data_IF_128293362608
#
_entry.id   IF_128293362608
#
_cell.length_a   1.000
_cell.length_b   1.000
_cell.length_c   1.000
_cell.angle_alpha   90.00
_cell.angle_beta   90.00
_cell.angle_gamma   90.00
#
_symmetry.space_group_name_H-M   'P 1'
#
loop_
_entity.id
_entity.type
_entity.pdbx_description
1 polymer ?
#
# COMPACT_ATOMS: atom_id res chain seq x y z
N UNK A 1 -22.35 -42.09 11.85
CA UNK A 1 -23.71 -42.34 11.42
C UNK A 1 -24.92 -42.19 13.12
N UNK A 2 -25.38 -41.35 12.81
CA UNK A 2 -26.47 -41.05 14.10
C UNK A 2 -27.81 -42.60 14.12
N UNK A 3 -27.62 -43.56 14.58
CA UNK A 3 -28.05 -44.67 14.93
C UNK A 3 -29.60 -44.69 15.82
N UNK A 4 -29.82 -43.68 16.47
CA UNK A 4 -30.29 -43.65 17.78
C UNK A 4 -31.15 -42.02 17.68
N UNK A 5 -32.36 -42.06 18.43
CA UNK A 5 -33.08 -40.76 18.30
C UNK A 5 -32.77 -40.12 19.86
N UNK A 6 -31.71 -40.05 20.13
CA UNK A 6 -30.84 -39.01 21.05
C UNK A 6 -31.86 -37.56 21.02
N UNK A 7 -32.25 -37.48 21.84
CA UNK A 7 -32.82 -36.18 22.10
C UNK A 7 -31.20 -34.65 23.08
N UNK A 8 -31.37 -33.80 22.69
CA UNK A 8 -30.28 -33.40 23.38
C UNK A 8 -30.73 -32.25 24.47
N UNK A 9 -30.60 -32.62 25.86
CA UNK A 9 -31.80 -31.91 26.90
C UNK A 9 -31.56 -30.72 26.93
N UNK A 10 -30.53 -30.13 26.96
CA UNK A 10 -29.86 -28.70 26.93
C UNK A 10 -30.49 -27.50 26.46
N UNK A 11 -31.22 -27.85 24.76
CA UNK A 11 -32.43 -27.15 23.74
C UNK A 11 -33.21 -26.42 24.14
N UNK A 12 -33.53 -26.29 25.61
CA UNK A 12 -34.64 -25.26 25.58
C UNK A 12 -35.63 -25.49 25.08
N UNK A 13 -36.91 -25.15 25.04
CA UNK A 13 -38.80 -25.36 24.74
C UNK A 13 -38.44 -26.62 23.41
N UNK A 14 -37.50 -26.78 22.60
CA UNK A 14 -37.54 -27.43 21.51
C UNK A 14 -36.90 -28.81 21.56
N UNK A 15 -36.89 -29.75 22.31
CA UNK A 15 -36.07 -31.04 22.07
C UNK A 15 -35.78 -30.89 21.06
N UNK A 16 -34.97 -30.85 20.36
CA UNK A 16 -34.37 -31.18 18.87
C UNK A 16 -33.62 -32.42 19.17
N UNK A 17 -33.25 -33.66 17.98
CA UNK A 17 -32.88 -34.78 17.38
C UNK A 17 -31.54 -34.28 17.35
N UNK A 18 -30.18 -34.62 18.13
CA UNK A 18 -29.09 -34.69 18.02
C UNK A 18 -28.40 -34.96 16.70
N UNK A 19 -29.29 -34.86 15.96
CA UNK A 19 -28.63 -34.97 14.27
C UNK A 19 -29.04 -33.42 14.15
N UNK A 20 -29.76 -33.11 14.22
CA UNK A 20 -30.49 -31.19 14.09
C UNK A 20 -29.41 -30.61 14.57
N UNK A 21 -29.35 -30.86 15.99
CA UNK A 21 -28.18 -29.84 16.67
C UNK A 21 -27.10 -29.89 15.89
N UNK A 22 -26.23 -31.15 15.73
CA UNK A 22 -25.17 -31.48 14.63
C UNK A 22 -25.00 -30.93 13.55
N UNK A 23 -26.08 -31.14 12.91
CA UNK A 23 -25.73 -30.28 11.65
C UNK A 23 -26.16 -28.64 11.75
N UNK A 24 -27.00 -28.08 12.86
CA UNK A 24 -26.58 -26.46 12.57
C UNK A 24 -25.73 -25.90 13.38
N UNK A 25 -25.09 -26.86 14.35
CA UNK A 25 -23.51 -26.42 14.71
C UNK A 25 -22.53 -26.17 13.70
N UNK A 26 -22.62 -26.82 12.52
CA UNK A 26 -21.63 -27.49 11.33
C UNK A 26 -21.66 -26.58 10.19
N UNK A 27 -22.98 -26.65 9.80
CA UNK A 27 -23.75 -25.78 8.37
C UNK A 27 -23.46 -24.81 7.87
N UNK A 28 -23.05 -23.36 9.44
CA UNK A 28 -22.49 -22.28 8.58
C UNK A 28 -21.48 -21.76 8.45
N UNK A 29 -20.47 -22.78 8.10
CA UNK A 29 -18.87 -22.65 8.42
C UNK A 29 -18.32 -21.46 7.05
N UNK A 30 -19.22 -22.05 5.58
CA UNK A 30 -18.87 -21.90 4.30
C UNK A 30 -19.62 -20.52 4.51
N UNK A 31 -20.89 -20.34 4.66
CA UNK A 31 -21.36 -18.58 4.97
C UNK A 31 -20.47 -17.76 5.34
N UNK A 32 -19.92 -18.40 6.87
CA UNK A 32 -19.34 -17.78 7.79
C UNK A 32 -18.16 -17.05 7.16
N UNK A 33 -17.38 -17.72 6.46
CA UNK A 33 -15.86 -17.44 5.71
C UNK A 33 -16.73 -16.81 3.98
N UNK A 34 -17.82 -16.67 3.85
CA UNK A 34 -18.76 -15.86 2.61
C UNK A 34 -19.00 -14.39 3.24
N UNK A 35 -19.38 -14.59 4.08
CA UNK A 35 -19.56 -13.29 5.02
C UNK A 35 -18.30 -12.67 5.43
N UNK A 36 -17.25 -14.01 6.01
CA UNK A 36 -16.03 -12.83 5.72
C UNK A 36 -15.49 -11.90 4.76
N UNK A 37 -15.28 -12.63 3.89
CA UNK A 37 -14.97 -12.57 2.20
C UNK A 37 -15.92 -10.89 2.23
N UNK A 38 -16.71 -11.13 2.47
CA UNK A 38 -17.66 -10.15 1.90
C UNK A 38 -17.54 -8.98 2.46
N UNK A 39 -17.29 -8.78 3.43
CA UNK A 39 -17.18 -7.52 4.81
C UNK A 39 -15.93 -6.85 4.64
N UNK A 40 -14.86 -7.64 3.93
CA UNK A 40 -13.86 -6.60 3.81
C UNK A 40 -13.31 -7.22 2.03
N UNK A 41 -14.33 -7.01 1.37
CA UNK A 41 -14.11 -7.56 -0.01
C UNK A 41 -13.18 -6.52 -0.70
N UNK A 42 -11.99 -6.84 -1.72
CA UNK A 42 -11.51 -6.68 -2.33
C UNK A 42 -11.61 -6.37 -3.99
N UNK A 43 -12.61 -6.82 -4.20
CA UNK A 43 -13.17 -6.83 -5.56
C UNK A 43 -13.75 -5.73 -6.22
N UNK A 44 -13.53 -5.34 -7.09
CA UNK A 44 -13.74 -4.11 -8.29
C UNK A 44 -15.19 -4.44 -9.71
N UNK A 45 -15.37 -3.70 -10.02
CA UNK A 45 -16.16 -3.72 -11.17
C UNK A 45 -15.15 -4.22 -12.43
N UNK A 46 -15.19 -4.92 -13.08
CA UNK A 46 -14.60 -5.11 -13.99
C UNK A 46 -15.25 -5.88 -15.42
N UNK A 47 -15.00 -5.80 -16.20
CA UNK A 47 -15.91 -6.76 -17.44
C UNK A 47 -14.75 -8.02 -17.63
N UNK A 48 -13.93 -8.18 -16.80
CA UNK A 48 -12.16 -9.63 -17.11
C UNK A 48 -13.00 -10.48 -15.85
N UNK A 49 -13.89 -11.66 -16.52
CA UNK A 49 -13.86 -12.90 -15.79
C UNK A 49 -12.54 -13.56 -14.75
N UNK A 50 -11.32 -13.46 -15.09
CA UNK A 50 -10.24 -13.62 -14.44
C UNK A 50 -9.43 -12.97 -13.10
N UNK A 51 -10.13 -11.31 -13.83
CA UNK A 51 -9.86 -10.51 -12.28
C UNK A 51 -11.07 -10.64 -11.15
N UNK A 52 -12.08 -11.56 -11.87
CA UNK A 52 -13.01 -12.05 -10.61
C UNK A 52 -12.60 -12.83 -9.76
N UNK A 53 -12.22 -13.97 -10.27
CA UNK A 53 -11.54 -15.01 -9.52
C UNK A 53 -9.98 -14.53 -9.22
N UNK A 54 -9.36 -13.59 -9.24
CA UNK A 54 -8.11 -13.23 -9.07
C UNK A 54 -8.49 -12.76 -7.47
N UNK A 55 -9.76 -11.43 -7.18
CA UNK A 55 -10.05 -10.53 -6.57
C UNK A 55 -10.64 -11.52 -4.99
N UNK A 56 -11.48 -12.95 -5.78
CA UNK A 56 -12.05 -13.78 -4.57
C UNK A 56 -10.62 -14.56 -4.15
N UNK A 57 -10.10 -15.05 -5.10
CA UNK A 57 -8.41 -15.50 -4.37
C UNK A 57 -8.17 -15.03 -3.44
N UNK A 58 -7.79 -13.50 -4.04
CA UNK A 58 -7.38 -12.74 -2.46
C UNK A 58 -8.01 -12.56 -1.31
N UNK A 59 -9.40 -12.69 -1.39
CA UNK A 59 -10.33 -12.43 -0.20
C UNK A 59 -10.05 -14.02 0.53
N UNK A 60 -9.70 -14.88 0.37
CA UNK A 60 -10.13 -16.32 0.72
C UNK A 60 -8.63 -16.07 1.37
N UNK A 61 -8.04 -16.03 0.59
CA UNK A 61 -6.48 -16.32 0.79
C UNK A 61 -6.03 -15.07 2.49
N UNK A 62 -6.52 -13.84 2.29
CA UNK A 62 -6.69 -13.23 3.06
C UNK A 62 -7.04 -13.64 4.76
N UNK A 63 -7.95 -14.01 4.36
CA UNK A 63 -8.94 -14.79 5.58
C UNK A 63 -8.24 -16.21 5.88
N UNK A 64 -7.66 -16.93 5.16
CA UNK A 64 -7.03 -18.12 5.18
C UNK A 64 -5.58 -17.77 6.24
N UNK A 65 -4.69 -16.86 5.37
CA UNK A 65 -3.37 -16.28 6.23
C UNK A 65 -4.14 -15.31 7.79
N UNK A 66 -4.76 -15.27 8.16
CA UNK A 66 -5.38 -14.69 9.90
C UNK A 66 -5.64 -15.68 10.08
N UNK A 67 -5.98 -16.85 9.84
CA UNK A 67 -6.37 -18.45 10.37
C UNK A 67 -4.60 -18.64 10.88
N UNK A 68 -4.09 -19.08 10.12
CA UNK A 68 -2.76 -19.58 10.63
C UNK A 68 -2.08 -18.59 11.05
N UNK A 69 -2.16 -16.95 11.46
CA UNK A 69 -1.43 -16.57 12.13
C UNK A 69 -2.22 -16.25 13.35
N UNK A 70 -3.43 -16.40 13.74
CA UNK A 70 -3.78 -16.59 15.12
C UNK A 70 -3.65 -17.81 15.83
N UNK A 71 -3.55 -18.79 14.74
CA UNK A 71 -3.37 -20.08 15.48
C UNK A 71 -1.76 -20.13 15.98
N UNK A 72 -0.78 -19.36 14.96
CA UNK A 72 0.80 -19.22 15.55
C UNK A 72 0.96 -18.53 16.67
N UNK A 73 0.05 -17.29 17.15
CA UNK A 73 0.06 -15.98 17.42
C UNK A 73 -1.10 -16.10 18.75
N UNK A 74 -1.12 -17.23 19.61
CA UNK A 74 -2.51 -17.41 20.36
C UNK A 74 -2.81 -16.18 21.03
N UNK A 75 -1.78 -16.06 21.86
CA UNK A 75 -2.15 -14.26 22.59
C UNK A 75 -2.30 -13.21 22.00
N UNK A 76 -2.78 -13.15 20.32
CA UNK A 76 -2.91 -11.83 19.49
C UNK A 76 -4.64 -11.84 19.31
N UNK A 77 -4.86 -10.89 20.12
CA UNK A 77 -6.47 -10.73 19.75
C UNK A 77 -5.98 -9.52 18.49
N UNK A 78 -6.56 -9.76 17.62
CA UNK A 78 -5.92 -8.48 16.35
C UNK A 78 -7.44 -8.80 15.62
N UNK A 79 -8.15 -7.65 15.35
CA UNK A 79 -9.35 -7.71 14.47
C UNK A 79 -9.05 -7.66 13.27
N UNK A 80 -10.01 -8.44 12.29
CA UNK A 80 -9.94 -8.30 10.89
C UNK A 80 -9.47 -7.02 10.10
N UNK A 81 -9.66 -5.97 10.43
CA UNK A 81 -9.49 -4.48 10.15
C UNK A 81 -7.96 -4.56 10.14
N UNK A 82 -7.29 -5.06 11.26
CA UNK A 82 -6.29 -4.59 11.65
C UNK A 82 -5.26 -5.73 11.15
N UNK A 83 -5.28 -6.89 11.20
CA UNK A 83 -4.57 -7.86 10.41
C UNK A 83 -4.75 -7.72 8.71
N UNK A 84 -5.47 -7.01 8.44
CA UNK A 84 -5.77 -6.69 6.65
C UNK A 84 -5.28 -5.47 6.30
N UNK A 85 -4.89 -4.33 7.61
CA UNK A 85 -3.94 -3.25 7.24
C UNK A 85 -2.62 -3.62 7.62
N UNK A 86 -1.95 -4.34 8.24
CA UNK A 86 -0.81 -4.92 9.02
C UNK A 86 -0.15 -5.41 7.30
N UNK A 87 -1.26 -6.63 6.81
CA UNK A 87 -0.60 -7.23 5.71
C UNK A 87 -0.52 -6.39 4.52
N UNK A 88 -1.59 -5.39 4.47
CA UNK A 88 -1.76 -4.41 3.00
C UNK A 88 -0.12 -3.50 3.57
N UNK A 89 0.08 -3.11 4.68
CA UNK A 89 1.63 -2.16 4.67
C UNK A 89 2.68 -2.98 3.79
N UNK A 90 2.74 -4.87 5.26
CA UNK A 90 3.73 -5.16 4.80
C UNK A 90 4.32 -5.67 3.31
N UNK A 91 2.72 -5.57 2.74
CA UNK A 91 3.12 -6.43 1.07
C UNK A 91 3.50 -5.09 0.10
N UNK A 92 3.26 -3.56 0.51
CA UNK A 92 3.54 -2.46 -0.11
C UNK A 92 4.76 -1.63 0.21
N UNK A 93 5.62 -2.49 1.21
CA UNK A 93 6.63 -1.41 1.96
C UNK A 93 7.90 -1.59 1.21
N UNK A 94 8.46 -2.80 0.94
CA UNK A 94 9.40 -2.88 0.10
C UNK A 94 9.35 -1.97 -1.40
N UNK A 95 8.24 -2.01 -2.01
CA UNK A 95 8.08 -1.28 -2.83
C UNK A 95 8.24 0.44 -3.04
N UNK A 96 7.25 0.62 -1.80
CA UNK A 96 7.48 1.71 -1.46
C UNK A 96 8.50 2.50 -1.10
N UNK A 97 9.82 2.02 -0.28
CA UNK A 97 10.57 2.03 -0.08
C UNK A 97 11.66 2.37 -1.64
N UNK A 98 11.70 1.40 -2.27
CA UNK A 98 12.19 1.77 -3.86
C UNK A 98 11.81 3.02 -3.99
N UNK A 99 10.50 3.50 -4.01
CA UNK A 99 9.93 4.54 -4.43
C UNK A 99 10.33 5.91 -4.00
N UNK A 100 10.53 5.38 -2.35
CA UNK A 100 11.13 7.04 -1.77
C UNK A 100 12.44 7.44 -2.52
N UNK A 101 13.03 6.43 -2.93
CA UNK A 101 14.43 6.81 -3.36
C UNK A 101 14.38 7.67 -4.53
N UNK A 102 13.56 7.34 -5.17
CA UNK A 102 13.50 8.31 -7.27
C UNK A 102 13.18 9.99 -6.46
N UNK A 103 13.86 10.35 -7.51
CA UNK A 103 14.31 11.75 -7.45
C UNK A 103 13.16 12.64 -8.48
N UNK A 104 12.15 11.65 -9.22
CA UNK A 104 11.26 12.39 -9.96
C UNK A 104 9.89 12.72 -9.37
N UNK A 105 9.58 12.04 -8.27
CA UNK A 105 8.53 12.29 -7.32
C UNK A 105 8.19 13.52 -6.94
N UNK A 106 6.71 13.97 -7.49
CA UNK A 106 6.06 15.11 -6.57
C UNK A 106 6.47 15.49 -5.17
N UNK A 107 6.96 16.41 -4.68
CA UNK A 107 7.34 16.81 -3.75
C UNK A 107 6.32 16.58 -2.63
N UNK A 108 5.05 16.95 -2.12
CA UNK A 108 4.17 16.24 -1.59
C UNK A 108 3.96 14.82 -0.81
N UNK A 109 4.30 13.98 -2.58
CA UNK A 109 4.20 12.67 -2.12
C UNK A 109 5.64 11.73 -1.63
N UNK A 110 6.67 12.40 -1.91
CA UNK A 110 8.17 12.55 -1.49
C UNK A 110 8.36 12.72 0.21
N UNK A 111 7.52 13.68 0.65
CA UNK A 111 7.30 13.68 1.75
C UNK A 111 6.89 12.80 2.71
N UNK A 112 5.21 12.66 2.36
CA UNK A 112 4.63 11.59 2.64
C UNK A 112 5.61 10.33 3.01
N UNK A 113 6.43 9.65 1.85
CA UNK A 113 7.08 9.09 1.84
C UNK A 113 7.93 9.05 2.65
N UNK A 114 9.10 10.18 2.94
CA UNK A 114 9.94 10.32 3.84
C UNK A 114 9.20 10.40 5.57
N UNK A 115 8.40 10.72 5.36
CA UNK A 115 7.65 10.36 7.11
C UNK A 115 6.90 8.83 7.14
N UNK A 116 6.82 7.98 6.19
CA UNK A 116 6.40 6.77 6.62
C UNK A 116 7.77 6.24 6.79
N UNK A 117 8.91 6.47 6.41
CA UNK A 117 10.22 5.97 6.19
C UNK A 117 11.04 6.80 7.02
N UNK A 118 11.08 6.82 8.15
CA UNK A 118 12.45 7.81 8.87
C UNK A 118 13.16 6.76 8.21
N UNK A 119 14.18 7.57 7.19
CA UNK A 119 15.66 6.91 7.34
C UNK A 119 16.33 6.84 8.41
N UNK A 120 16.22 5.71 9.43
CA UNK A 120 17.48 5.19 10.41
C UNK A 120 19.05 4.99 9.63
N UNK A 121 19.52 5.74 9.53
CA UNK A 121 20.76 5.94 9.08
C UNK A 121 21.62 4.76 9.77
N UNK A 122 21.60 3.76 9.13
CA UNK A 122 22.20 1.94 9.68
C UNK A 122 23.04 2.17 8.58
N UNK A 123 23.89 2.58 8.51
CA UNK A 123 25.33 2.40 8.04
C UNK A 123 25.43 0.87 8.09
N UNK A 124 25.89 0.13 7.17
CA UNK A 124 26.34 -1.17 6.51
C UNK A 124 25.59 -2.24 5.57
N UNK A 125 25.77 -1.92 4.50
CA UNK A 125 25.28 -3.33 3.59
C UNK A 125 25.72 -2.54 1.98
N UNK A 126 26.92 -2.58 1.43
CA UNK A 126 26.96 -2.15 0.14
C UNK A 126 26.63 -3.41 -0.54
N UNK A 127 25.41 -3.68 -1.36
CA UNK A 127 24.49 -3.95 -2.10
C UNK A 127 24.78 -2.57 -3.25
N UNK A 128 25.34 -3.12 -4.35
CA UNK A 128 25.92 -2.22 -5.47
C UNK A 128 24.71 -2.15 -6.47
N UNK A 129 23.65 -1.33 -6.31
CA UNK A 129 22.29 -1.29 -7.07
C UNK A 129 23.37 -0.46 -8.27
N UNK A 130 23.89 -0.70 -9.52
CA UNK A 130 24.36 0.08 -10.85
C UNK A 130 23.03 0.99 -10.89
N UNK A 131 23.15 2.31 -10.40
CA UNK A 131 22.83 3.45 -10.88
C UNK A 131 23.69 4.52 -11.75
N UNK A 132 23.88 5.08 -12.78
CA UNK A 132 24.77 5.59 -13.53
C UNK A 132 25.58 6.59 -12.72
N UNK A 133 26.67 6.66 -12.72
CA UNK A 133 28.02 7.65 -12.14
C UNK A 133 26.81 8.95 -12.29
N UNK A 134 27.05 9.70 -11.36
CA UNK A 134 26.77 11.55 -11.29
C UNK A 134 27.31 11.86 -12.19
N UNK A 135 27.26 12.44 -13.06
CA UNK A 135 27.80 13.61 -14.16
C UNK A 135 27.48 14.79 -13.45
N UNK A 136 28.49 15.61 -12.32
CA UNK A 136 28.15 16.84 -12.32
C UNK A 136 27.31 17.67 -13.20
N UNK A 137 25.90 17.73 -13.17
CA UNK A 137 25.22 18.12 -14.33
C UNK A 137 24.90 19.68 -13.19
N UNK A 138 25.47 20.52 -14.63
CA UNK A 138 24.77 21.91 -14.19
C UNK A 138 23.22 22.16 -13.81
N UNK A 139 22.80 22.00 -11.95
CA UNK A 139 21.34 22.20 -12.18
C UNK A 139 20.87 23.44 -12.92
N UNK A 140 19.78 22.97 -13.89
CA UNK A 140 19.05 24.08 -14.80
C UNK A 140 17.96 24.31 -13.79
N UNK A 141 17.53 25.49 -13.70
CA UNK A 141 16.47 25.73 -12.46
C UNK A 141 15.46 26.56 -13.61
N UNK A 142 14.11 26.11 -13.10
CA UNK A 142 13.11 27.32 -14.27
C UNK A 142 13.28 28.58 -13.74
N UNK A 143 13.00 29.63 -15.18
CA UNK A 143 12.93 31.09 -14.86
C UNK A 143 11.82 31.73 -13.98
N UNK A 144 11.99 32.58 -12.87
CA UNK A 144 11.64 32.96 -12.31
C UNK A 144 10.23 33.48 -12.65
N UNK A 145 10.36 34.44 -13.80
CA UNK A 145 9.91 35.03 -14.61
C UNK A 145 8.50 34.43 -15.53
N UNK A 146 9.39 33.21 -16.00
CA UNK A 146 8.45 32.47 -17.20
C UNK A 146 7.04 31.96 -16.45
N UNK A 147 5.93 32.24 -16.79
CA UNK A 147 5.17 31.38 -16.06
C UNK A 147 4.28 30.11 -16.98
N UNK A 148 3.37 29.25 -16.10
CA UNK A 148 2.95 28.07 -16.55
C UNK A 148 3.62 27.54 -17.73
N UNK A 149 3.14 26.71 -18.83
CA UNK A 149 3.78 25.93 -19.76
C UNK A 149 4.97 26.35 -20.40
N UNK A 150 5.13 27.67 -20.52
CA UNK A 150 6.30 28.34 -21.18
C UNK A 150 7.39 28.40 -20.41
N UNK A 151 7.26 28.20 -19.26
CA UNK A 151 8.35 27.91 -18.18
C UNK A 151 9.68 27.37 -18.80
N UNK A 152 10.91 28.26 -19.33
CA UNK A 152 12.00 27.73 -19.69
C UNK A 152 13.40 27.32 -18.48
N UNK A 153 14.17 26.37 -18.69
CA UNK A 153 14.89 25.75 -17.94
C UNK A 153 16.42 26.77 -18.36
N UNK A 154 17.07 26.99 -17.61
CA UNK A 154 18.06 28.24 -17.72
C UNK A 154 19.01 28.17 -16.39
N UNK A 155 20.23 28.02 -16.89
CA UNK A 155 21.74 27.82 -15.95
C UNK A 155 21.96 29.54 -15.38
N UNK A 156 21.20 30.75 -16.12
CA UNK A 156 22.12 32.15 -16.06
C UNK A 156 21.35 32.53 -14.84
N UNK A 157 22.06 33.17 -14.26
CA UNK A 157 21.15 33.74 -12.62
C UNK A 157 21.91 35.18 -12.54
N UNK A 158 21.18 35.39 -11.78
CA UNK A 158 21.22 36.96 -11.67
C UNK A 158 22.37 37.55 -10.80
N UNK A 159 23.24 38.23 -10.59
CA UNK A 159 24.32 38.11 -9.60
C UNK A 159 23.52 38.59 -8.90
N UNK A 160 22.40 39.80 -8.51
CA UNK A 160 22.46 41.02 -7.38
C UNK A 160 21.09 39.69 -6.68
N UNK A 161 20.08 39.29 -6.95
CA UNK A 161 19.26 38.40 -6.86
C UNK A 161 19.21 37.21 -6.62
N UNK A 162 20.28 36.54 -7.19
CA UNK A 162 20.46 34.65 -7.12
C UNK A 162 19.29 34.12 -7.71
N UNK A 163 17.89 34.76 -8.91
CA UNK A 163 16.98 33.96 -9.41
C UNK A 163 17.69 33.63 -10.74
N UNK A 164 16.83 32.74 -10.89
CA UNK A 164 17.40 32.08 -12.44
C UNK A 164 16.53 32.67 -13.77
N UNK A 165 17.21 33.40 -14.36
CA UNK A 165 16.60 34.33 -15.58
C UNK A 165 16.55 33.27 -17.04
N UNK A 166 15.55 33.12 -17.76
CA UNK A 166 16.29 32.53 -18.96
C UNK A 166 16.51 33.79 -20.04
N UNK A 167 17.07 33.93 -21.04
CA UNK A 167 17.72 35.27 -22.01
C UNK A 167 17.02 36.21 -22.68
N UNK A 168 15.92 35.54 -22.51
CA UNK A 168 14.51 36.44 -22.73
C UNK A 168 13.79 36.83 -21.71
N UNK A 169 14.43 36.84 -20.38
CA UNK A 169 14.17 37.93 -19.25
C UNK A 169 15.65 38.39 -18.74
N UNK A 170 16.66 38.21 -18.82
CA UNK A 170 17.72 38.84 -18.31
C UNK A 170 18.08 39.45 -19.94
N UNK A 171 18.68 40.55 -19.12
CA UNK A 171 19.38 41.80 -20.04
C UNK A 171 20.93 41.21 -19.40
N UNK A 172 21.88 41.19 -20.73
CA UNK A 172 23.24 41.32 -20.31
C UNK A 172 24.27 42.50 -20.40
N UNK A 173 24.42 42.53 -19.00
CA UNK A 173 25.52 43.82 -18.94
C UNK A 173 26.69 43.72 -18.85
N UNK A 174 27.73 44.17 -19.37
CA UNK A 174 29.10 44.22 -19.39
C UNK A 174 29.70 44.46 -18.19
N UNK A 175 30.99 44.13 -17.53
CA UNK A 175 31.63 44.17 -16.02
C UNK A 175 31.67 45.95 -16.00
N UNK A 176 31.72 46.87 -17.25
CA UNK A 176 32.03 47.77 -17.38
C UNK A 176 31.14 49.11 -17.86
N UNK A 177 29.53 48.33 -18.17
CA UNK A 177 28.41 49.34 -18.38
C UNK A 177 27.31 49.75 -17.33
#
# INVERSE_FOLDING_TARGET
MHHDSSVVPSSGEKAKPEIIAFYNATKSAVDTVDQMCNSYSVSRITSSWPMVVFFSMLNVAAVNAQIIFLSNNVTDRLTRCGFLKNLARSLADDYLRVRSQCTSLPGSLKRSLQDLFPEKEESIGQGKVHCAKKKLVIKRQRCYVCRGSRSRLTRYRCRNCEKYLCLQHAEIICSDC
#
